data_IF_385814906450
#
_entry.id   IF_385814906450
#
_cell.length_a   1.000
_cell.length_b   1.000
_cell.length_c   1.000
_cell.angle_alpha   90.00
_cell.angle_beta   90.00
_cell.angle_gamma   90.00
#
_symmetry.space_group_name_H-M   'P 1'
#
loop_
_entity.id
_entity.type
_entity.pdbx_description
1 polymer ?
#
# COMPACT_ATOMS: atom_id res chain seq x y z
N UNK A 1 1.89 1.50 -20.12
CA UNK A 1 3.20 0.90 -19.53
C UNK A 1 3.09 0.65 -18.21
N UNK A 2 3.33 -0.62 -17.71
CA UNK A 2 3.48 -0.63 -16.58
C UNK A 2 4.73 -0.44 -15.67
N UNK A 3 4.52 0.22 -14.68
CA UNK A 3 5.62 0.89 -13.35
C UNK A 3 5.61 0.45 -12.36
N UNK A 4 6.14 0.24 -11.30
CA UNK A 4 6.20 -0.67 -10.38
C UNK A 4 6.68 0.42 -9.14
N UNK A 5 5.28 0.51 -8.03
CA UNK A 5 5.88 1.34 -6.99
C UNK A 5 6.94 1.23 -6.27
N UNK A 6 7.28 2.59 -6.09
CA UNK A 6 8.39 2.56 -4.94
C UNK A 6 7.51 2.09 -3.29
N UNK A 7 8.04 1.68 -2.53
CA UNK A 7 7.68 1.28 -1.15
C UNK A 7 8.17 1.38 -0.08
N UNK A 8 7.95 1.97 0.91
CA UNK A 8 8.67 1.90 1.84
C UNK A 8 7.98 1.13 2.95
N UNK A 9 8.69 0.15 3.25
CA UNK A 9 8.03 -0.40 4.98
C UNK A 9 8.86 -0.35 5.94
N UNK A 10 8.01 0.04 7.66
CA UNK A 10 8.69 0.30 8.75
C UNK A 10 8.10 -0.21 10.20
N UNK A 11 8.63 -0.51 10.84
CA UNK A 11 7.84 -0.60 12.14
C UNK A 11 7.63 0.44 13.05
N UNK A 12 6.95 0.22 13.59
CA UNK A 12 6.02 1.48 14.73
C UNK A 12 6.90 1.14 15.78
N UNK A 13 7.88 1.38 16.51
CA UNK A 13 8.22 0.45 17.59
C UNK A 13 7.32 0.77 18.88
N UNK A 14 6.92 1.65 18.46
CA UNK A 14 5.88 2.05 19.74
C UNK A 14 4.41 1.61 20.07
N UNK A 15 3.99 1.11 19.07
CA UNK A 15 2.45 0.33 19.12
C UNK A 15 2.48 -1.09 18.20
N UNK A 16 3.97 -1.64 17.94
CA UNK A 16 3.78 -2.96 17.26
C UNK A 16 3.39 -2.67 15.59
N UNK A 17 3.08 -1.79 15.15
CA UNK A 17 2.61 -1.60 14.26
C UNK A 17 3.39 -1.96 12.84
N UNK A 18 2.88 -2.14 11.54
CA UNK A 18 3.84 -2.05 10.26
C UNK A 18 2.99 -0.55 8.98
N UNK A 19 4.25 0.24 9.16
CA UNK A 19 3.59 1.18 8.17
C UNK A 19 4.55 0.83 6.62
N UNK A 20 3.49 0.83 6.03
CA UNK A 20 3.70 0.79 4.70
C UNK A 20 3.24 2.00 3.49
N UNK A 21 4.25 2.75 3.13
CA UNK A 21 3.92 4.01 2.15
C UNK A 21 4.40 3.73 0.97
N UNK A 22 3.10 4.01 -0.05
CA UNK A 22 3.60 3.83 -1.54
C UNK A 22 3.59 5.46 -2.20
N UNK A 23 4.64 5.37 -3.18
CA UNK A 23 4.51 6.33 -3.90
C UNK A 23 3.87 6.60 -5.46
N UNK A 24 3.04 6.76 -5.59
CA UNK A 24 1.78 6.58 -7.36
C UNK A 24 1.78 8.65 -7.61
N UNK A 25 2.78 8.85 -8.18
CA UNK A 25 2.50 9.74 -8.46
C UNK A 25 2.02 10.28 -9.48
N UNK A 26 0.42 10.93 -9.53
CA UNK A 26 0.23 11.35 -10.30
C UNK A 26 -1.15 10.34 -10.33
N UNK A 27 -1.83 9.45 -9.90
CA UNK A 27 -2.33 8.47 -9.81
C UNK A 27 -3.34 9.43 -8.56
N UNK A 28 -4.84 9.41 -9.11
CA UNK A 28 -5.78 9.72 -8.47
C UNK A 28 -6.27 8.60 -7.34
N UNK A 29 -6.34 8.95 -5.98
CA UNK A 29 -6.83 7.98 -5.08
C UNK A 29 -8.21 7.22 -5.03
N UNK A 30 -9.16 7.97 -6.24
CA UNK A 30 -10.36 6.47 -6.15
C UNK A 30 -9.86 5.47 -7.35
N UNK A 31 -8.61 5.69 -7.50
CA UNK A 31 -8.03 4.86 -8.93
C UNK A 31 -7.28 3.82 -8.53
N UNK A 32 -7.17 3.86 -7.03
CA UNK A 32 -6.03 2.70 -6.15
C UNK A 32 -7.04 1.74 -6.15
N UNK A 33 -6.72 0.22 -6.33
CA UNK A 33 -6.80 -0.91 -5.50
C UNK A 33 -5.79 -1.42 -4.84
N UNK A 34 -6.61 -1.98 -3.87
CA UNK A 34 -5.00 -2.43 -2.90
C UNK A 34 -5.68 -3.58 -2.32
N UNK A 35 -5.36 -5.26 -2.38
CA UNK A 35 -5.38 -6.11 -1.87
C UNK A 35 -4.56 -6.56 -0.72
N UNK A 36 -5.10 -6.47 0.64
CA UNK A 36 -3.67 -6.93 1.93
C UNK A 36 -4.33 -8.50 2.00
N UNK A 37 -3.34 -8.86 2.27
CA UNK A 37 -3.07 -10.37 2.95
C UNK A 37 -2.37 -10.44 4.12
N UNK A 38 -2.24 -11.83 4.39
CA UNK A 38 -1.37 -11.91 5.97
C UNK A 38 0.03 -11.84 5.67
N UNK A 39 0.26 -12.24 4.73
CA UNK A 39 1.66 -12.07 4.56
C UNK A 39 2.19 -11.04 2.98
N UNK A 40 1.20 -10.19 2.62
CA UNK A 40 1.64 -9.69 1.12
C UNK A 40 0.72 -8.87 1.20
N UNK A 41 0.73 -8.02 0.17
CA UNK A 41 0.19 -6.81 0.10
C UNK A 41 -0.05 -6.79 -1.88
N UNK A 42 -0.67 -6.70 -2.43
CA UNK A 42 -0.82 -6.47 -4.23
C UNK A 42 -1.47 -4.90 -4.36
N UNK A 43 -1.06 -3.60 -4.78
CA UNK A 43 -1.34 -2.60 -5.08
C UNK A 43 -1.77 -2.55 -6.86
N UNK A 44 -2.58 -2.36 -7.35
CA UNK A 44 -2.67 -1.77 -9.03
C UNK A 44 -3.57 -0.34 -9.04
N UNK A 45 -2.96 0.51 -9.99
CA UNK A 45 -3.69 1.82 -9.62
C UNK A 45 -3.14 2.43 -11.10
N UNK A 46 -4.42 3.00 -11.72
CA UNK A 46 -4.30 3.94 -13.09
C UNK A 46 -3.47 5.10 -12.89
N UNK A 47 -3.06 5.48 -13.99
CA UNK A 47 -2.20 6.95 -13.93
C UNK A 47 -3.08 7.55 -15.13
N UNK A 48 -4.09 7.93 -15.37
CA UNK A 48 -4.91 8.15 -16.95
C UNK A 48 -4.99 6.77 -17.44
N UNK A 49 -4.77 7.22 -18.84
CA UNK A 49 -5.75 6.07 -19.78
C UNK A 49 -4.61 4.83 -19.89
N UNK A 50 -3.43 5.26 -20.12
CA UNK A 50 -1.76 4.82 -21.22
C UNK A 50 -1.18 4.01 -19.85
N UNK A 51 -1.15 4.17 -18.34
CA UNK A 51 -0.06 4.10 -17.46
C UNK A 51 -0.98 3.53 -16.15
N UNK A 52 -0.21 2.26 -15.88
CA UNK A 52 -0.65 1.05 -14.69
C UNK A 52 0.68 1.37 -13.70
N UNK A 53 0.56 1.59 -12.40
CA UNK A 53 1.43 1.16 -11.15
C UNK A 53 0.81 -0.45 -10.87
N UNK A 54 1.34 -1.03 -10.40
CA UNK A 54 1.32 -2.82 -10.35
C UNK A 54 2.44 -3.57 -9.72
N UNK A 55 1.86 -3.98 -8.61
CA UNK A 55 3.12 -4.77 -7.88
C UNK A 55 2.36 -5.45 -6.33
N UNK A 56 2.94 -6.74 -6.37
CA UNK A 56 2.69 -7.55 -4.96
C UNK A 56 4.32 -7.81 -4.07
N UNK A 57 4.05 -7.81 -3.11
CA UNK A 57 5.50 -6.99 -2.22
C UNK A 57 4.80 -8.25 -1.05
N UNK A 58 5.79 -8.78 -0.80
CA UNK A 58 5.91 -9.81 0.76
C UNK A 58 6.21 -9.44 1.92
N UNK A 59 5.49 -9.51 2.49
CA UNK A 59 5.79 -8.97 4.67
C UNK A 59 6.76 -9.68 5.30
N UNK A 60 7.17 -9.64 5.88
CA UNK A 60 8.69 -10.44 7.04
C UNK A 60 7.68 -11.13 8.07
N UNK A 61 6.63 -10.43 8.24
CA UNK A 61 5.82 -11.54 9.48
C UNK A 61 4.30 -11.26 8.60
N UNK A 62 3.52 -12.24 9.54
CA UNK A 62 1.89 -11.93 8.88
C UNK A 62 1.74 -10.95 9.86
N UNK A 63 0.51 -10.18 8.79
CA UNK A 63 0.02 -9.13 9.64
C UNK A 63 -1.47 -9.71 10.00
N UNK A 64 -2.21 -9.34 10.95
CA UNK A 64 -3.81 -9.38 11.16
C UNK A 64 -4.13 -8.22 10.84
N UNK A 65 -5.20 -7.92 9.75
CA UNK A 65 -5.57 -6.94 9.31
C UNK A 65 -6.88 -6.33 10.43
N UNK A 66 -6.84 -5.41 11.39
CA UNK A 66 -7.98 -4.69 12.13
C UNK A 66 -8.34 -3.97 11.15
N UNK A 67 -9.90 -3.15 11.78
CA UNK A 67 -10.33 -2.31 11.22
C UNK A 67 -9.44 -1.02 11.05
N UNK A 68 -9.15 -0.71 9.35
CA UNK A 68 -8.38 -0.12 9.55
C UNK A 68 -8.59 1.46 9.06
N UNK A 69 -8.53 2.30 10.34
CA UNK A 69 -9.21 3.74 10.11
C UNK A 69 -8.38 4.39 8.46
N UNK A 70 -9.28 4.67 7.17
CA UNK A 70 -8.80 4.90 6.54
C UNK A 70 -8.88 6.67 6.38
N UNK A 71 -7.78 7.53 6.74
CA UNK A 71 -6.84 8.61 6.82
C UNK A 71 -6.20 8.47 5.64
N UNK A 72 -6.84 8.89 4.27
CA UNK A 72 -6.19 9.08 2.74
C UNK A 72 -5.38 10.33 3.08
N UNK A 73 -4.10 10.18 3.28
CA UNK A 73 -3.09 11.44 2.84
C UNK A 73 -1.84 11.58 3.59
N UNK A 74 -1.78 10.28 4.40
CA UNK A 74 -0.67 9.17 4.28
C UNK A 74 -1.53 7.91 4.42
N UNK A 75 -0.92 7.24 3.89
CA UNK A 75 -1.13 5.73 4.12
C UNK A 75 -0.80 4.61 4.92
N UNK A 76 -0.75 5.34 6.53
CA UNK A 76 -0.30 4.28 7.57
C UNK A 76 -1.55 3.18 7.64
N UNK A 77 -1.16 1.83 6.98
CA UNK A 77 -2.21 0.48 7.29
C UNK A 77 -1.77 1.04 9.42
N UNK A 78 -3.02 0.87 9.63
CA UNK A 78 -3.44 1.12 10.57
C UNK A 78 -3.33 -0.56 11.24
N UNK A 79 -2.34 -0.91 11.87
CA UNK A 79 -2.93 -1.86 13.32
C UNK A 79 -2.23 -1.29 13.93
#
# INVERSE_FOLDING_TARGET
MLMTPCTCVSHDDKNGRLKIELELPGVDKKDISLEMRKDSFCVSALRGEDTEYSGCFMLAHEVVPENSDKELGHIPYMI
#
